data_IF_887027339859
#
_entry.id   IF_887027339859
#
_cell.length_a   1.000
_cell.length_b   1.000
_cell.length_c   1.000
_cell.angle_alpha   90.00
_cell.angle_beta   90.00
_cell.angle_gamma   90.00
#
_symmetry.space_group_name_H-M   'P 1'
#
loop_
_entity.id
_entity.type
_entity.pdbx_description
1 polymer ?
#
# COMPACT_ATOMS: atom_id res chain seq x y z
N UNK A 1 14.19 -9.80 -7.19
CA UNK A 1 14.57 -8.19 -6.36
C UNK A 1 13.85 -8.09 -5.29
N UNK A 2 13.05 -8.79 -4.86
CA UNK A 2 12.73 -9.47 -2.97
C UNK A 2 13.47 -8.85 -2.01
N UNK A 3 14.43 -9.60 -2.08
CA UNK A 3 16.41 -10.09 -1.64
C UNK A 3 16.56 -8.67 -1.31
N UNK A 4 16.49 -7.81 -2.02
CA UNK A 4 16.90 -5.73 -2.18
C UNK A 4 15.78 -5.41 -1.38
N UNK A 5 14.68 -5.82 -0.97
CA UNK A 5 13.99 -4.64 -0.75
C UNK A 5 13.72 -5.41 1.31
N UNK A 6 13.75 -6.54 1.65
CA UNK A 6 14.81 -6.73 2.98
C UNK A 6 15.73 -6.30 3.24
N UNK A 7 16.80 -5.51 2.38
CA UNK A 7 17.95 -5.05 3.04
C UNK A 7 18.05 -4.08 2.33
N UNK A 8 16.87 -3.14 1.94
CA UNK A 8 16.56 -1.91 1.81
C UNK A 8 16.23 -1.16 3.81
N UNK A 9 17.13 -0.09 3.70
CA UNK A 9 16.83 0.76 4.88
C UNK A 9 15.72 1.50 5.16
N UNK A 10 14.90 1.30 6.17
CA UNK A 10 13.80 1.75 6.06
C UNK A 10 13.22 3.32 5.71
N UNK A 11 14.36 3.91 5.85
CA UNK A 11 13.70 5.45 5.13
C UNK A 11 13.60 5.14 3.70
N UNK A 12 14.52 4.57 2.87
CA UNK A 12 14.38 3.93 1.40
C UNK A 12 12.99 3.60 1.05
N UNK A 13 12.14 2.72 1.88
CA UNK A 13 10.80 1.61 1.54
C UNK A 13 10.83 3.15 2.27
N UNK A 14 10.38 4.03 2.96
CA UNK A 14 9.44 4.91 3.23
C UNK A 14 9.30 6.30 1.94
N UNK A 15 10.32 6.88 2.10
CA UNK A 15 10.80 7.92 0.58
C UNK A 15 9.89 6.80 -0.89
N UNK A 16 9.70 5.72 -0.41
CA UNK A 16 9.43 5.10 -1.67
C UNK A 16 7.92 4.89 -1.34
N UNK A 17 6.88 4.79 -0.32
CA UNK A 17 5.77 4.64 0.10
C UNK A 17 5.52 6.87 -0.20
N UNK A 18 6.34 7.26 -0.33
CA UNK A 18 5.87 8.88 0.09
C UNK A 18 5.25 9.50 -1.88
N UNK A 19 6.44 8.32 -2.52
CA UNK A 19 7.16 8.75 -3.62
C UNK A 19 5.58 7.96 -4.71
N UNK A 20 5.50 6.81 -3.99
CA UNK A 20 3.67 6.98 -4.61
C UNK A 20 2.64 7.80 -4.22
N UNK A 21 3.01 8.66 -3.27
CA UNK A 21 2.40 9.74 -3.44
C UNK A 21 2.16 10.79 -4.01
N UNK A 22 3.34 11.16 -3.86
CA UNK A 22 4.08 11.97 -5.07
C UNK A 22 3.71 12.31 -6.26
N UNK A 23 3.65 10.97 -7.32
CA UNK A 23 2.83 10.97 -8.47
C UNK A 23 1.57 11.50 -8.77
N UNK A 24 1.03 11.96 -8.21
CA UNK A 24 -0.54 12.61 -7.33
C UNK A 24 -0.53 13.67 -7.38
N UNK A 25 -0.10 14.61 -7.14
CA UNK A 25 0.06 16.31 -6.65
C UNK A 25 0.78 16.89 -7.75
N UNK A 26 -0.04 17.78 -8.26
CA UNK A 26 0.43 19.12 -8.46
C UNK A 26 0.23 20.23 -7.78
N UNK A 27 0.69 21.14 -7.33
CA UNK A 27 0.94 21.99 -6.78
C UNK A 27 -0.50 23.30 -6.70
N UNK A 28 -1.71 22.57 -6.27
CA UNK A 28 -2.90 23.69 -6.37
C UNK A 28 -4.22 23.70 -5.86
N UNK A 29 -3.79 23.92 -4.10
CA UNK A 29 -5.09 24.27 -3.74
C UNK A 29 -4.63 25.34 -2.59
N UNK A 30 -5.61 26.26 -2.29
CA UNK A 30 -5.14 27.42 -1.72
C UNK A 30 -5.47 27.64 -0.30
N UNK A 31 -4.78 26.32 0.50
CA UNK A 31 -4.92 26.12 2.16
C UNK A 31 -3.76 26.36 3.04
N UNK A 32 -2.83 27.08 2.00
CA UNK A 32 -1.74 27.64 2.95
C UNK A 32 -1.53 28.47 3.64
N UNK A 33 -2.63 29.39 4.03
CA UNK A 33 -2.48 30.68 3.93
C UNK A 33 -2.57 31.32 5.89
N UNK A 34 -2.27 30.21 6.41
CA UNK A 34 -2.72 30.49 7.74
C UNK A 34 -1.39 29.85 8.75
N UNK A 35 -0.16 29.36 7.98
CA UNK A 35 0.69 29.16 8.97
C UNK A 35 1.92 29.29 7.95
N UNK A 36 2.47 29.93 7.36
CA UNK A 36 3.51 30.79 7.25
C UNK A 36 3.75 32.53 8.06
N UNK A 37 4.63 32.71 8.71
CA UNK A 37 6.29 32.78 8.68
C UNK A 37 6.75 32.22 9.78
N UNK A 38 7.67 31.55 9.14
CA UNK A 38 9.43 31.90 9.71
C UNK A 38 10.39 30.85 8.68
N UNK A 39 11.30 31.15 8.24
CA UNK A 39 12.17 30.95 7.40
C UNK A 39 12.14 30.02 6.28
N UNK A 40 11.99 30.57 5.05
CA UNK A 40 12.85 30.05 3.90
C UNK A 40 14.45 30.28 4.11
N UNK A 41 15.38 29.67 4.08
CA UNK A 41 16.67 29.75 3.72
C UNK A 41 17.42 28.33 2.79
N UNK A 42 17.75 27.89 1.93
CA UNK A 42 18.67 26.96 2.13
C UNK A 42 18.92 26.27 0.87
N UNK A 43 18.94 26.69 -0.42
CA UNK A 43 19.68 26.00 -1.55
C UNK A 43 19.00 24.26 -1.80
N UNK A 44 18.46 24.36 -3.03
CA UNK A 44 18.42 23.01 -3.64
C UNK A 44 19.44 22.81 -4.94
N UNK A 45 20.31 21.68 -4.34
CA UNK A 45 21.35 21.23 -5.50
C UNK A 45 21.71 20.01 -5.48
N UNK A 46 21.24 19.55 -6.23
CA UNK A 46 22.15 18.36 -6.98
C UNK A 46 22.70 17.24 -6.42
N UNK A 47 22.16 15.58 -6.33
CA UNK A 47 23.67 14.46 -5.89
C UNK A 47 23.16 14.32 -7.23
N UNK A 48 24.24 13.96 -7.49
CA UNK A 48 24.74 13.03 -8.79
C UNK A 48 25.32 11.49 -8.16
N UNK A 49 24.29 10.23 -8.82
CA UNK A 49 24.74 9.28 -8.14
C UNK A 49 26.58 8.79 -8.27
N UNK A 50 27.15 8.22 -7.05
CA UNK A 50 28.60 7.81 -7.62
C UNK A 50 28.30 6.05 -8.13
N UNK A 51 29.41 5.44 -8.98
CA UNK A 51 29.30 4.32 -9.75
C UNK A 51 29.36 3.15 -8.79
N UNK A 52 28.73 2.24 -8.84
CA UNK A 52 29.52 0.78 -8.03
C UNK A 52 30.84 0.17 -8.31
N UNK A 53 31.55 -0.44 -7.22
CA UNK A 53 32.42 -1.17 -7.94
C UNK A 53 32.16 -2.32 -6.75
N UNK A 54 32.41 -3.61 -7.69
CA UNK A 54 32.26 -5.07 -7.14
C UNK A 54 33.36 -5.40 -6.03
N UNK A 55 33.02 -6.14 -4.94
CA UNK A 55 33.60 -6.95 -4.62
C UNK A 55 33.14 -7.80 -3.53
N UNK A 56 32.95 -9.49 -3.91
CA UNK A 56 32.49 -10.30 -3.09
C UNK A 56 33.49 -10.62 -2.31
N UNK A 57 33.23 -11.53 -1.22
CA UNK A 57 33.51 -13.37 -1.05
C UNK A 57 32.85 -14.11 -0.84
N UNK A 58 32.41 -15.46 -0.96
CA UNK A 58 31.61 -16.54 -0.70
C UNK A 58 32.00 -17.11 0.46
N UNK A 59 31.03 -17.47 0.76
CA UNK A 59 31.26 -19.11 2.29
C UNK A 59 30.05 -19.50 2.04
N UNK A 60 30.22 -20.65 1.66
CA UNK A 60 29.73 -21.90 1.83
C UNK A 60 28.69 -22.25 2.90
N UNK A 61 27.20 -22.74 3.40
CA UNK A 61 27.12 -24.01 4.03
C UNK A 61 25.58 -24.76 3.05
N UNK A 62 25.79 -26.13 3.26
CA UNK A 62 24.71 -27.08 2.94
C UNK A 62 23.91 -27.44 3.56
N UNK A 63 23.10 -27.30 3.85
CA UNK A 63 21.98 -28.35 4.49
C UNK A 63 21.12 -28.97 2.89
N UNK A 64 21.11 -30.24 2.98
CA UNK A 64 20.15 -30.74 2.56
C UNK A 64 19.29 -31.46 2.75
N UNK A 65 17.97 -31.27 1.94
CA UNK A 65 16.78 -32.08 2.05
C UNK A 65 16.58 -32.16 0.57
N UNK A 66 16.28 -34.21 0.28
CA UNK A 66 16.08 -34.49 -0.81
C UNK A 66 14.45 -34.28 -1.26
N UNK A 67 13.91 -34.44 -2.76
CA UNK A 67 12.84 -34.71 -3.45
C UNK A 67 13.20 -34.58 -4.63
N UNK A 68 12.31 -35.01 -5.92
CA UNK A 68 12.50 -35.95 -6.86
C UNK A 68 12.25 -35.51 -7.78
N UNK A 69 13.22 -36.18 -8.98
CA UNK A 69 12.76 -35.83 -10.68
C UNK A 69 13.36 -34.98 -11.18
N UNK A 70 13.33 -34.35 -12.57
CA UNK A 70 13.51 -33.83 -13.10
C UNK A 70 12.05 -33.65 -14.02
N UNK A 71 10.79 -32.33 -13.64
CA UNK A 71 10.09 -32.60 -14.62
C UNK A 71 10.47 -31.52 -15.52
N UNK A 72 10.52 -31.61 -17.08
CA UNK A 72 10.46 -30.64 -18.15
C UNK A 72 10.26 -29.21 -18.44
N UNK A 73 11.70 -28.54 -18.33
CA UNK A 73 11.71 -27.62 -18.34
C UNK A 73 11.41 -26.57 -19.77
N UNK A 74 9.61 -26.99 -20.03
CA UNK A 74 9.04 -25.83 -21.08
C UNK A 74 9.03 -24.66 -19.79
N UNK A 75 9.14 -23.38 -20.36
CA UNK A 75 8.54 -22.51 -19.83
C UNK A 75 6.88 -22.50 -19.65
N UNK A 76 6.25 -22.85 -18.26
CA UNK A 76 4.74 -22.67 -18.29
C UNK A 76 4.48 -21.59 -19.18
N UNK A 77 3.39 -21.37 -19.85
CA UNK A 77 3.17 -20.28 -20.21
C UNK A 77 2.08 -19.62 -19.19
N UNK A 78 2.54 -18.53 -18.58
CA UNK A 78 1.89 -17.84 -17.24
C UNK A 78 0.10 -17.55 -17.66
N UNK A 79 -0.88 -18.14 -16.63
CA UNK A 79 -2.11 -17.61 -17.05
C UNK A 79 -1.90 -16.20 -17.28
N UNK A 80 -2.86 -16.09 -18.08
CA UNK A 80 -3.28 -14.24 -17.97
C UNK A 80 -3.72 -13.70 -16.82
N UNK A 81 -3.74 -12.92 -16.61
CA UNK A 81 -4.53 -12.37 -15.53
C UNK A 81 -5.78 -12.28 -15.53
N UNK A 82 -6.29 -11.87 -16.80
CA UNK A 82 -7.77 -11.80 -17.39
C UNK A 82 -8.45 -13.60 -17.04
N UNK A 83 -7.83 -14.44 -17.01
CA UNK A 83 -8.44 -16.23 -16.63
C UNK A 83 -8.87 -15.69 -15.26
N UNK A 84 -8.44 -14.76 -13.96
CA UNK A 84 -9.51 -15.63 -12.58
C UNK A 84 -10.00 -13.82 -12.98
N UNK A 85 -11.73 -14.18 -12.68
CA UNK A 85 -12.56 -13.76 -12.24
C UNK A 85 -11.92 -11.97 -11.48
N UNK A 86 -12.65 -10.91 -11.67
CA UNK A 86 -12.26 -9.77 -10.98
C UNK A 86 -12.44 -9.82 -9.64
N UNK A 87 -13.38 -10.07 -9.25
CA UNK A 87 -14.09 -10.70 -8.12
C UNK A 87 -13.51 -11.13 -6.91
N UNK A 88 -12.67 -12.81 -7.82
CA UNK A 88 -12.22 -13.39 -7.45
C UNK A 88 -10.69 -13.05 -6.82
N UNK A 89 -9.95 -11.95 -7.78
CA UNK A 89 -8.87 -11.42 -7.16
C UNK A 89 -9.12 -10.45 -6.05
N UNK A 90 -10.08 -9.87 -6.17
CA UNK A 90 -10.21 -9.06 -4.74
C UNK A 90 -10.42 -9.67 -3.75
N UNK A 91 -11.49 -11.09 -3.65
CA UNK A 91 -11.43 -11.66 -2.67
C UNK A 91 -10.28 -12.30 -1.80
N UNK A 92 -9.20 -12.79 -2.89
CA UNK A 92 -7.62 -13.33 -2.23
C UNK A 92 -6.71 -11.69 -2.31
N UNK A 93 -6.76 -11.25 -2.52
CA UNK A 93 -5.84 -9.55 -2.12
C UNK A 93 -6.77 -8.95 -0.49
N UNK A 94 -7.82 -9.36 -0.51
CA UNK A 94 -8.92 -8.73 0.44
C UNK A 94 -8.50 -10.13 2.00
N UNK A 95 -8.39 -11.21 1.68
CA UNK A 95 -7.68 -12.11 2.19
C UNK A 95 -6.29 -12.07 3.06
N UNK A 96 -5.79 -12.14 1.99
CA UNK A 96 -3.94 -11.76 2.12
C UNK A 96 -4.00 -10.54 3.21
N UNK A 97 -4.82 -9.40 2.41
CA UNK A 97 -4.15 -7.97 3.40
C UNK A 97 -5.19 -7.95 4.84
N UNK A 98 -6.12 -8.26 4.98
CA UNK A 98 -6.88 -8.49 5.97
C UNK A 98 -5.89 -9.31 7.33
N UNK A 99 -5.14 -10.86 6.72
CA UNK A 99 -4.20 -11.47 7.55
C UNK A 99 -3.19 -10.90 7.79
N UNK A 100 -2.45 -9.86 7.31
CA UNK A 100 -1.35 -8.82 7.50
C UNK A 100 -2.12 -7.85 8.37
N UNK A 101 -2.66 -7.26 8.19
CA UNK A 101 -3.36 -6.17 8.53
C UNK A 101 -3.53 -6.49 10.24
N UNK A 102 -4.43 -7.67 10.61
CA UNK A 102 -4.59 -8.07 11.75
C UNK A 102 -3.22 -8.58 12.33
N UNK A 103 -2.49 -8.70 11.45
CA UNK A 103 -1.01 -9.29 12.53
C UNK A 103 -0.25 -8.26 13.00
N UNK A 104 -1.05 -7.06 12.45
CA UNK A 104 0.06 -5.01 12.72
C UNK A 104 0.31 -5.13 14.33
N UNK A 105 0.99 -4.94 14.96
CA UNK A 105 1.45 -4.67 15.66
C UNK A 105 1.44 -2.71 16.16
N UNK A 106 0.12 -2.00 16.71
CA UNK A 106 -0.34 -0.79 16.49
C UNK A 106 0.98 0.02 17.10
N UNK A 107 1.50 -0.28 17.99
CA UNK A 107 2.20 0.42 18.49
C UNK A 107 3.60 0.12 17.71
N UNK A 108 3.93 -0.62 17.69
CA UNK A 108 5.41 -0.72 16.52
C UNK A 108 5.52 0.59 15.01
N UNK A 109 4.08 1.28 15.01
CA UNK A 109 3.73 1.97 13.82
C UNK A 109 4.82 3.34 14.18
N UNK A 110 4.87 3.64 15.50
CA UNK A 110 5.55 4.35 16.45
C UNK A 110 7.20 4.27 16.09
N UNK A 111 7.36 2.75 16.34
CA UNK A 111 8.96 2.89 16.36
C UNK A 111 9.32 3.22 15.30
N UNK A 112 8.36 2.34 13.65
CA UNK A 112 8.94 3.07 12.08
C UNK A 112 9.24 4.36 12.10
N UNK A 113 8.37 4.99 12.56
CA UNK A 113 8.57 6.78 12.64
C UNK A 113 9.64 7.28 12.90
N UNK A 114 10.35 6.44 14.28
CA UNK A 114 10.93 7.27 14.89
C UNK A 114 12.64 6.57 14.52
N UNK A 115 12.61 5.44 13.71
CA UNK A 115 13.42 5.00 12.55
C UNK A 115 13.73 6.01 11.83
N UNK A 116 12.78 6.46 10.79
CA UNK A 116 12.91 7.19 9.54
C UNK A 116 13.70 8.77 10.39
N UNK A 117 13.04 8.97 11.04
CA UNK A 117 13.12 10.69 11.62
C UNK A 117 14.47 10.61 11.92
N UNK A 118 15.31 9.59 12.50
CA UNK A 118 16.76 9.01 13.03
C UNK A 118 17.54 9.18 12.40
N UNK A 119 16.81 8.91 10.70
CA UNK A 119 17.83 8.02 9.60
C UNK A 119 18.54 6.98 10.09
N UNK A 120 17.83 6.39 11.19
CA UNK A 120 19.09 4.95 11.47
C UNK A 120 19.34 3.93 10.19
N UNK A 121 20.60 4.45 9.60
CA UNK A 121 20.78 3.54 8.51
C UNK A 121 20.50 2.40 8.55
N UNK A 122 20.97 1.25 9.67
CA UNK A 122 20.82 0.16 10.30
C UNK A 122 19.55 -0.60 11.44
N UNK A 123 18.61 0.12 11.48
CA UNK A 123 17.37 -0.10 11.97
C UNK A 123 16.43 -0.80 10.88
N UNK A 124 15.95 -1.57 11.40
CA UNK A 124 15.15 -2.57 10.83
C UNK A 124 13.25 -1.87 11.30
N UNK A 125 12.87 -2.57 10.07
CA UNK A 125 11.31 -1.77 10.25
C UNK A 125 10.62 -3.19 11.29
N UNK A 126 9.59 -2.82 11.94
CA UNK A 126 8.89 -3.81 12.61
C UNK A 126 8.10 -5.21 11.76
N UNK A 127 8.79 -6.42 12.04
CA UNK A 127 8.44 -7.63 11.64
C UNK A 127 7.01 -7.50 10.57
N UNK A 128 6.08 -7.23 11.25
CA UNK A 128 4.39 -6.97 10.99
C UNK A 128 4.05 -5.85 10.07
N UNK A 129 4.78 -4.88 10.40
CA UNK A 129 4.56 -3.25 9.41
C UNK A 129 5.43 -3.67 8.15
N UNK A 130 6.93 -4.13 7.97
CA UNK A 130 7.22 -4.44 6.78
C UNK A 130 7.03 -5.63 5.85
N UNK A 131 6.00 -6.95 6.47
CA UNK A 131 5.23 -7.27 5.98
C UNK A 131 4.19 -7.00 5.04
N UNK A 132 3.51 -5.74 5.77
CA UNK A 132 2.22 -5.35 5.19
C UNK A 132 2.78 -4.35 4.06
N UNK A 133 4.39 -4.04 4.10
CA UNK A 133 4.88 -3.22 3.18
C UNK A 133 5.48 -3.81 2.09
N UNK A 134 6.23 -5.33 2.06
CA UNK A 134 6.15 -5.80 1.01
C UNK A 134 5.41 -7.02 0.18
N UNK A 135 4.30 -6.82 1.23
CA UNK A 135 3.01 -7.43 0.57
C UNK A 135 2.26 -6.25 -0.55
N UNK A 136 2.02 -5.06 -0.19
CA UNK A 136 1.87 -3.93 -1.14
C UNK A 136 2.41 -3.55 -2.51
N UNK A 137 3.80 -4.19 -2.06
CA UNK A 137 4.71 -3.59 -2.99
C UNK A 137 4.65 -4.94 -4.23
N UNK A 138 4.46 -6.44 -3.79
CA UNK A 138 4.54 -7.29 -4.41
C UNK A 138 3.00 -7.23 -5.22
N UNK A 139 1.57 -6.73 -4.83
CA UNK A 139 0.84 -6.15 -5.68
C UNK A 139 0.92 -5.18 -6.88
N UNK A 140 1.52 -4.10 -6.60
CA UNK A 140 1.47 -3.13 -7.26
C UNK A 140 2.50 -3.49 -8.65
N UNK A 141 3.66 -4.40 -8.20
CA UNK A 141 4.23 -4.77 -9.10
C UNK A 141 3.63 -6.04 -9.82
N UNK A 142 2.65 -6.98 -9.39
CA UNK A 142 2.22 -7.30 -10.29
C UNK A 142 1.08 -6.93 -11.02
N UNK A 143 0.42 -5.81 -11.21
CA UNK A 143 -0.57 -5.19 -11.73
C UNK A 143 0.58 -4.48 -12.53
N UNK A 144 2.16 -3.84 -12.82
CA UNK A 144 2.86 -3.19 -13.48
C UNK A 144 3.05 -4.54 -14.19
N UNK A 145 3.64 -5.61 -14.22
CA UNK A 145 4.65 -6.66 -14.59
C UNK A 145 3.02 -6.77 -15.42
N UNK A 146 1.61 -7.32 -15.27
CA UNK A 146 0.68 -7.70 -16.18
C UNK A 146 0.10 -6.70 -17.81
N UNK A 147 0.19 -5.77 -16.71
CA UNK A 147 -0.04 -4.16 -17.50
C UNK A 147 1.59 -4.49 -18.66
N UNK A 148 2.73 -4.70 -18.48
CA UNK A 148 3.87 -4.64 -19.47
C UNK A 148 4.74 -5.57 -20.15
N UNK A 149 3.95 -6.85 -19.58
CA UNK A 149 4.71 -8.06 -19.32
C UNK A 149 5.05 -8.62 -20.59
N UNK A 150 4.12 -8.56 -21.70
CA UNK A 150 4.32 -9.52 -23.16
C UNK A 150 4.84 -8.14 -23.49
N UNK A 151 6.16 -7.68 -24.67
CA UNK A 151 6.48 -6.65 -25.13
C UNK A 151 5.82 -7.21 -26.43
N UNK A 152 5.42 -8.07 -26.92
CA UNK A 152 4.34 -8.15 -28.16
C UNK A 152 2.88 -7.75 -28.19
N UNK A 153 2.81 -7.49 -26.90
CA UNK A 153 1.26 -7.83 -26.67
C UNK A 153 0.80 -6.33 -27.32
N UNK A 154 -0.51 -6.23 -28.07
CA UNK A 154 -0.57 -5.35 -28.77
C UNK A 154 -1.71 -4.25 -27.67
N UNK A 155 -1.52 -3.31 -28.23
CA UNK A 155 -2.37 -2.37 -26.98
C UNK A 155 -3.75 -2.40 -26.73
N UNK A 156 -4.49 -3.22 -27.65
CA UNK A 156 -5.62 -3.30 -27.60
C UNK A 156 -5.86 -4.92 -26.01
N UNK A 157 -5.23 -5.60 -26.06
CA UNK A 157 -5.26 -6.98 -25.53
C UNK A 157 -4.64 -5.88 -24.26
N UNK A 158 -3.42 -4.99 -23.93
CA UNK A 158 -2.94 -4.46 -23.09
C UNK A 158 -4.52 -3.63 -22.45
N UNK A 159 -4.71 -3.03 -23.25
CA UNK A 159 -6.12 -1.98 -22.62
C UNK A 159 -7.10 -3.17 -21.60
N UNK A 160 -7.70 -4.59 -22.61
CA UNK A 160 -8.05 -5.13 -21.69
C UNK A 160 -7.50 -5.26 -20.42
N UNK A 161 -6.37 -5.71 -20.03
CA UNK A 161 -6.05 -5.80 -18.67
C UNK A 161 -5.78 -4.74 -17.78
N UNK A 162 -5.67 -3.65 -18.22
CA UNK A 162 -5.71 -2.59 -17.45
C UNK A 162 -7.40 -2.39 -17.36
N UNK A 163 -8.51 -2.32 -18.49
CA UNK A 163 -9.65 -2.41 -17.54
C UNK A 163 -9.97 -3.78 -16.50
N UNK A 164 -9.19 -4.87 -17.09
CA UNK A 164 -9.47 -5.85 -15.99
C UNK A 164 -9.20 -5.23 -14.19
N UNK A 165 -8.00 -4.77 -14.28
CA UNK A 165 -7.48 -4.23 -13.19
C UNK A 165 -8.18 -2.58 -12.34
N UNK A 166 -9.10 -2.12 -13.55
CA UNK A 166 -10.14 -1.27 -12.68
C UNK A 166 -11.14 -1.80 -12.44
N UNK A 167 -11.55 -2.84 -12.93
CA UNK A 167 -12.92 -3.91 -12.29
C UNK A 167 -12.02 -4.54 -11.06
N UNK A 168 -11.21 -5.09 -10.96
CA UNK A 168 -10.62 -5.71 -9.57
C UNK A 168 -10.70 -4.22 -8.48
N UNK A 169 -10.25 -3.48 -8.54
CA UNK A 169 -9.93 -2.05 -7.57
C UNK A 169 -11.43 -2.03 -7.54
N UNK A 170 -12.36 -1.99 -8.15
CA UNK A 170 -13.95 -1.82 -7.92
C UNK A 170 -14.28 -2.98 -7.12
N UNK A 171 -13.74 -4.04 -7.31
CA UNK A 171 -14.40 -5.03 -6.90
C UNK A 171 -13.79 -4.87 -5.18
N UNK A 172 -12.77 -4.70 -4.71
CA UNK A 172 -11.93 -4.42 -3.38
C UNK A 172 -12.52 -3.43 -3.19
N UNK A 173 -12.91 -2.32 -3.63
CA UNK A 173 -14.12 -1.25 -3.10
C UNK A 173 -15.16 -1.53 -2.39
N UNK A 174 -15.80 -2.87 -3.12
CA UNK A 174 -16.98 -3.38 -2.40
C UNK A 174 -16.85 -3.98 -1.53
N UNK A 175 -15.80 -4.91 -1.38
CA UNK A 175 -15.09 -5.75 -0.36
C UNK A 175 -14.42 -4.49 0.90
N UNK A 176 -14.33 -3.13 0.72
CA UNK A 176 -13.81 -2.39 1.79
C UNK A 176 -12.61 -1.94 2.15
N UNK A 177 -12.04 -3.45 1.16
CA UNK A 177 -10.03 -3.56 0.99
C UNK A 177 -9.16 -2.67 0.08
N UNK A 178 -9.42 -1.08 1.13
CA UNK A 178 -9.12 0.19 0.84
C UNK A 178 -7.07 0.13 0.44
N UNK A 179 -6.46 -0.43 1.10
CA UNK A 179 -5.21 -1.22 0.90
C UNK A 179 -5.18 -1.74 -0.23
N UNK A 180 -5.59 -2.63 -1.27
CA UNK A 180 -5.57 -2.91 -2.29
C UNK A 180 -6.08 -1.98 -3.74
N UNK A 181 -7.48 -1.53 -3.05
CA UNK A 181 -7.83 -0.13 -4.01
C UNK A 181 -6.59 0.76 -4.21
N UNK A 182 -5.99 1.34 -3.00
CA UNK A 182 -4.95 2.35 -2.92
C UNK A 182 -3.65 1.80 -3.77
N UNK A 183 -3.22 0.60 -3.63
CA UNK A 183 -2.28 -0.32 -4.24
C UNK A 183 -1.76 -0.34 -6.01
N UNK A 184 -3.52 -0.92 -6.22
CA UNK A 184 -4.04 -0.78 -7.76
C UNK A 184 -3.94 0.34 -8.52
N UNK A 185 -4.62 1.13 -7.90
CA UNK A 185 -4.52 2.63 -8.73
C UNK A 185 -3.19 3.56 -8.38
N UNK A 186 -2.05 3.54 -7.63
CA UNK A 186 -1.39 4.06 -7.96
C UNK A 186 -0.38 3.10 -8.55
N UNK A 187 -0.38 1.85 -8.88
CA UNK A 187 0.35 0.96 -9.58
C UNK A 187 -0.07 1.72 -11.43
N UNK A 188 -1.13 1.48 -11.73
CA UNK A 188 -1.44 1.99 -12.90
C UNK A 188 -1.41 3.84 -13.21
N UNK A 189 -1.17 4.35 -11.94
CA UNK A 189 -1.08 5.82 -11.98
C UNK A 189 0.84 6.01 -12.14
N UNK A 190 1.66 4.91 -12.00
CA UNK A 190 2.91 5.21 -12.30
C UNK A 190 3.27 5.03 -13.42
N UNK A 191 4.64 5.43 -13.53
CA UNK A 191 5.33 6.23 -14.55
C UNK A 191 5.07 5.09 -16.33
N UNK A 192 5.40 3.80 -15.47
CA UNK A 192 5.89 2.33 -16.75
C UNK A 192 4.13 2.39 -17.08
N UNK A 193 3.03 2.44 -16.63
CA UNK A 193 1.72 2.32 -17.22
C UNK A 193 1.25 3.25 -17.52
N UNK A 194 1.47 4.87 -17.07
CA UNK A 194 0.50 5.73 -17.26
C UNK A 194 1.47 6.55 -18.48
N UNK A 195 2.35 6.11 -18.97
CA UNK A 195 3.11 6.25 -20.10
C UNK A 195 2.73 5.87 -21.51
N UNK A 196 2.27 4.85 -21.29
CA UNK A 196 1.47 3.96 -22.48
C UNK A 196 0.12 4.38 -23.45
N UNK A 197 0.63 5.94 -23.83
CA UNK A 197 -0.91 6.67 -24.75
C UNK A 197 -1.27 5.67 -25.90
N UNK A 198 -0.93 4.27 -26.06
CA UNK A 198 -1.94 4.04 -26.79
C UNK A 198 -2.58 3.11 -26.77
N UNK A 199 -2.17 2.41 -25.53
CA UNK A 199 -3.42 1.46 -24.67
C UNK A 199 -4.03 2.16 -23.76
N UNK A 200 -3.46 3.65 -23.46
CA UNK A 200 -4.66 4.46 -22.43
C UNK A 200 -6.01 4.56 -23.77
N UNK A 201 -5.24 4.91 -25.34
CA UNK A 201 -6.19 5.00 -26.35
C UNK A 201 -7.50 4.23 -26.42
N UNK A 202 -7.13 3.07 -26.34
CA UNK A 202 -7.88 1.43 -26.61
C UNK A 202 -8.65 1.21 -25.32
N UNK A 203 -8.08 2.14 -24.23
CA UNK A 203 -9.61 1.58 -22.77
C UNK A 203 -10.56 2.60 -23.26
N UNK A 204 -11.70 1.76 -22.85
CA UNK A 204 -12.80 2.08 -23.07
C UNK A 204 -12.87 3.52 -22.28
N UNK A 205 -14.25 3.95 -22.83
CA UNK A 205 -14.49 5.54 -22.10
C UNK A 205 -14.66 5.15 -20.78
N UNK A 206 -15.78 3.72 -20.97
CA UNK A 206 -17.04 3.50 -19.94
C UNK A 206 -15.50 3.43 -18.69
N UNK A 207 -14.34 2.28 -18.62
CA UNK A 207 -13.57 2.18 -18.11
C UNK A 207 -12.58 3.03 -17.16
N UNK A 208 -12.57 4.28 -18.49
CA UNK A 208 -11.80 5.53 -18.25
C UNK A 208 -12.28 6.18 -17.31
N UNK A 209 -13.67 6.59 -17.53
CA UNK A 209 -14.38 7.39 -16.44
C UNK A 209 -14.64 6.67 -14.63
N UNK A 210 -14.26 5.23 -14.89
CA UNK A 210 -14.48 4.61 -13.67
C UNK A 210 -13.49 4.54 -13.01
N UNK A 211 -12.42 4.34 -13.53
CA UNK A 211 -11.08 4.45 -12.69
C UNK A 211 -10.83 6.11 -12.85
N UNK A 212 -11.24 7.65 -13.42
CA UNK A 212 -11.08 8.81 -12.32
C UNK A 212 -11.84 8.88 -11.60
N UNK A 213 -13.19 8.40 -11.43
CA UNK A 213 -14.13 8.15 -10.07
C UNK A 213 -13.04 7.68 -9.08
N UNK A 214 -12.79 6.55 -8.93
CA UNK A 214 -12.08 5.56 -8.21
C UNK A 214 -11.04 6.02 -7.84
N UNK A 215 -10.29 6.96 -8.20
CA UNK A 215 -8.96 7.99 -7.94
C UNK A 215 -9.68 8.76 -7.16
N UNK A 216 -10.54 9.33 -7.74
CA UNK A 216 -11.25 10.72 -6.52
C UNK A 216 -11.58 9.95 -5.33
N UNK A 217 -12.39 9.12 -5.25
CA UNK A 217 -12.97 8.32 -3.94
C UNK A 217 -11.65 7.75 -3.08
N UNK A 218 -10.93 7.22 -3.63
CA UNK A 218 -9.62 7.08 -2.94
C UNK A 218 -8.68 7.86 -2.18
N UNK A 219 -8.73 9.46 -2.97
CA UNK A 219 -8.02 10.54 -2.02
C UNK A 219 -9.02 10.69 -1.16
N UNK A 220 -10.07 10.91 -1.50
CA UNK A 220 -11.17 11.41 -0.30
C UNK A 220 -11.24 10.60 0.87
N UNK A 221 -11.22 9.46 0.77
CA UNK A 221 -11.11 8.44 1.94
C UNK A 221 -9.77 8.50 2.66
N UNK A 222 -8.55 8.35 1.57
CA UNK A 222 -7.29 8.54 2.50
C UNK A 222 -6.88 9.67 3.29
N UNK A 223 -7.24 10.59 2.47
CA UNK A 223 -7.59 12.27 3.32
C UNK A 223 -8.26 12.25 4.72
N UNK A 224 -9.93 12.04 4.50
CA UNK A 224 -11.06 11.94 5.42
C UNK A 224 -10.93 11.00 6.50
N UNK A 225 -10.39 9.91 6.31
CA UNK A 225 -10.31 8.98 7.29
C UNK A 225 -9.29 9.11 8.52
N UNK A 226 -8.13 9.17 8.58
CA UNK A 226 -7.30 9.41 9.56
C UNK A 226 -8.47 10.96 10.80
N UNK A 227 -9.14 12.00 9.65
CA UNK A 227 -9.75 12.80 10.98
C UNK A 227 -10.80 12.37 10.91
N UNK A 228 -11.81 12.32 10.65
CA UNK A 228 -13.17 11.56 10.74
C UNK A 228 -13.39 10.50 11.77
N UNK A 229 -12.41 9.45 11.50
CA UNK A 229 -12.65 8.69 12.92
C UNK A 229 -11.81 9.16 14.13
N UNK A 230 -10.12 9.47 13.96
CA UNK A 230 -9.79 10.13 14.84
C UNK A 230 -10.75 11.12 16.09
N UNK A 231 -11.25 12.07 15.12
CA UNK A 231 -11.78 13.36 15.63
C UNK A 231 -13.50 13.02 16.22
N UNK A 232 -13.80 12.19 15.79
CA UNK A 232 -15.91 11.79 15.85
C UNK A 232 -15.88 10.76 17.29
N UNK A 233 -15.10 11.14 18.14
CA UNK A 233 -14.90 10.40 19.45
C UNK A 233 -14.95 11.83 20.20
N UNK A 234 -15.30 13.02 20.16
CA UNK A 234 -15.53 13.16 21.56
C UNK A 234 -17.31 13.43 21.64
N UNK A 235 -18.08 12.72 22.60
CA UNK A 235 -18.96 11.99 23.06
C UNK A 235 -20.15 13.29 23.35
N UNK A 236 -20.67 14.06 21.76
CA UNK A 236 -21.77 14.24 21.38
C UNK A 236 -22.62 13.41 20.93
N UNK A 237 -23.55 12.96 22.08
CA UNK A 237 -24.27 12.16 22.11
C UNK A 237 -24.84 12.34 20.60
N UNK A 238 -24.85 10.95 19.52
CA UNK A 238 -25.21 10.80 19.06
C UNK A 238 -26.55 10.44 19.03
N UNK A 239 -27.65 11.19 18.87
CA UNK A 239 -29.59 10.84 19.51
C UNK A 239 -29.98 10.16 17.98
N UNK A 240 -29.74 10.30 16.78
CA UNK A 240 -29.86 9.46 15.73
C UNK A 240 -30.11 8.24 15.65
N UNK A 241 -31.03 7.18 15.80
CA UNK A 241 -30.70 5.45 15.86
C UNK A 241 -30.80 5.23 14.43
N UNK A 242 -31.22 5.77 13.11
CA UNK A 242 -30.68 5.46 11.92
C UNK A 242 -29.38 5.19 11.83
N UNK A 243 -28.34 6.45 11.97
CA UNK A 243 -27.10 6.99 11.57
C UNK A 243 -26.36 5.69 12.58
N UNK A 244 -27.04 5.74 13.88
CA UNK A 244 -26.61 4.62 14.85
C UNK A 244 -26.28 3.28 14.14
N UNK A 245 -27.54 2.77 13.84
CA UNK A 245 -28.27 1.84 12.88
C UNK A 245 -27.17 1.54 11.85
N UNK A 246 -27.04 2.46 10.82
CA UNK A 246 -26.21 2.13 9.65
C UNK A 246 -24.53 2.24 9.77
N UNK A 247 -24.30 2.93 11.09
CA UNK A 247 -22.56 2.54 11.35
C UNK A 247 -22.34 1.19 12.29
N UNK A 248 -23.47 0.50 12.95
CA UNK A 248 -23.11 -0.80 13.68
C UNK A 248 -23.41 -1.64 11.90
N UNK A 249 -24.03 -1.46 11.08
CA UNK A 249 -24.01 -2.22 9.51
C UNK A 249 -22.77 -2.00 9.29
N UNK A 250 -22.28 -0.92 9.47
CA UNK A 250 -21.18 -0.83 8.48
C UNK A 250 -19.58 -1.54 8.82
N UNK A 251 -19.94 -1.46 10.68
CA UNK A 251 -18.83 -2.03 11.80
C UNK A 251 -19.31 -3.86 11.51
N UNK A 252 -20.09 -4.11 11.16
CA UNK A 252 -20.45 -5.71 11.15
C UNK A 252 -19.94 -6.04 9.88
N UNK A 253 -19.37 -5.07 8.74
CA UNK A 253 -18.70 -5.57 7.57
C UNK A 253 -17.19 -5.58 7.55
N UNK A 254 -16.31 -6.46 7.10
CA UNK A 254 -14.45 -6.38 7.15
C UNK A 254 -14.87 -5.27 6.18
N UNK A 255 -12.96 -4.54 6.93
CA UNK A 255 -12.92 -3.48 6.09
C UNK A 255 -11.06 -3.49 6.15
N UNK A 256 -9.98 -3.21 5.47
CA UNK A 256 -8.77 -3.22 5.35
C UNK A 256 -8.15 -1.96 5.00
N UNK A 257 -8.16 -0.99 5.64
CA UNK A 257 -7.41 0.58 5.84
C UNK A 257 -5.95 0.29 4.98
N UNK A 258 -5.84 1.43 4.28
CA UNK A 258 -4.58 1.15 3.71
C UNK A 258 -3.40 1.68 5.35
N UNK A 259 -2.40 1.46 5.47
CA UNK A 259 -1.58 1.81 6.62
C UNK A 259 -0.82 2.78 6.64
N UNK A 260 -0.26 2.90 5.41
CA UNK A 260 0.10 3.87 5.20
C UNK A 260 -0.07 5.70 5.70
N UNK A 261 -1.63 5.68 5.85
CA UNK A 261 -2.60 6.36 6.58
C UNK A 261 -2.43 6.58 7.95
N UNK A 262 -1.91 5.74 8.37
CA UNK A 262 -1.82 5.87 9.86
C UNK A 262 -0.95 6.54 10.48
N UNK A 263 0.03 5.94 9.40
CA UNK A 263 1.54 5.78 9.94
C UNK A 263 1.95 7.31 9.58
N UNK A 264 1.29 8.01 8.16
CA UNK A 264 1.30 9.38 8.09
C UNK A 264 0.71 10.37 9.27
N UNK A 265 0.00 9.44 9.84
CA UNK A 265 -0.99 10.54 10.62
C UNK A 265 0.04 10.74 12.27
N UNK A 266 0.16 9.60 12.41
CA UNK A 266 1.26 9.51 13.67
C UNK A 266 2.59 10.31 13.39
N UNK A 267 3.27 10.06 12.20
CA UNK A 267 3.91 11.16 12.35
C UNK A 267 4.20 12.79 11.95
N UNK A 268 2.70 13.02 11.89
CA UNK A 268 2.18 14.30 11.52
C UNK A 268 2.05 14.62 13.28
N UNK A 269 1.69 14.10 13.78
CA UNK A 269 1.10 14.29 15.41
C UNK A 269 2.86 14.69 16.15
N UNK A 270 3.55 13.61 15.95
CA UNK A 270 5.06 13.39 16.43
C UNK A 270 5.74 14.68 16.34
N UNK A 271 6.06 15.16 14.79
CA UNK A 271 6.17 16.14 14.15
C UNK A 271 5.73 17.53 14.82
N UNK A 272 4.04 18.05 15.17
CA UNK A 272 3.66 18.65 15.76
C UNK A 272 3.69 19.12 17.07
N UNK A 273 3.96 17.96 17.66
CA UNK A 273 3.65 17.84 19.78
C UNK A 273 4.80 17.25 20.11
N UNK A 274 5.84 17.73 20.64
CA UNK A 274 6.90 17.69 21.85
C UNK A 274 5.95 16.28 22.12
N UNK A 275 7.31 15.55 22.97
CA UNK A 275 6.53 14.22 23.68
C UNK A 275 6.79 14.65 25.23
N UNK A 276 7.29 15.67 25.60
CA UNK A 276 7.12 16.78 27.12
C UNK A 276 7.22 17.84 26.63
N UNK A 277 6.23 18.43 27.82
CA UNK A 277 6.77 19.87 28.30
C UNK A 277 6.17 20.06 29.79
N UNK A 278 6.79 21.11 29.89
CA UNK A 278 7.17 21.40 31.25
C UNK A 278 7.93 20.36 31.77
N UNK A 279 8.69 19.65 31.23
CA UNK A 279 9.72 18.62 32.11
C UNK A 279 8.36 17.27 32.66
N UNK A 280 7.36 17.47 32.54
CA UNK A 280 5.99 16.35 32.00
C UNK A 280 5.82 15.86 30.94
N UNK A 281 5.63 14.73 30.80
CA UNK A 281 4.79 13.92 29.07
C UNK A 281 3.98 14.49 28.85
N UNK A 282 3.73 15.12 27.42
CA UNK A 282 2.36 15.58 27.25
C UNK A 282 1.17 14.37 26.98
N UNK A 283 0.61 14.66 28.23
CA UNK A 283 -0.93 14.05 27.92
C UNK A 283 -1.24 14.03 26.77
N UNK A 284 -1.51 15.17 26.28
CA UNK A 284 -2.49 15.38 24.75
C UNK A 284 -2.21 14.88 23.44
N UNK A 285 -0.58 14.57 23.89
CA UNK A 285 -0.01 13.89 22.35
C UNK A 285 -0.54 12.75 22.37
N UNK A 286 -0.43 12.31 23.66
CA UNK A 286 -0.38 10.39 24.37
C UNK A 286 -2.01 10.41 23.41
N UNK A 287 -2.82 11.20 24.43
CA UNK A 287 -4.53 10.94 23.95
C UNK A 287 -4.29 10.85 22.65
N UNK A 288 -4.26 11.54 21.77
CA UNK A 288 -4.24 11.57 19.99
C UNK A 288 -3.62 10.38 19.71
N UNK A 289 -2.51 9.51 20.37
CA UNK A 289 -1.95 8.95 19.70
C UNK A 289 -2.75 7.29 20.07
N UNK A 290 -3.24 7.24 21.26
CA UNK A 290 -4.22 6.29 21.79
C UNK A 290 -5.26 6.32 21.04
N UNK A 291 -6.25 7.44 20.55
CA UNK A 291 -7.10 7.44 19.82
C UNK A 291 -6.83 6.42 18.19
N UNK A 292 -5.91 7.28 17.67
CA UNK A 292 -5.34 6.64 16.40
C UNK A 292 -5.34 5.09 16.87
N UNK A 293 -4.44 4.29 17.68
CA UNK A 293 -3.89 3.05 17.77
C UNK A 293 -5.35 1.86 18.36
N UNK A 294 -6.24 3.09 19.34
CA UNK A 294 -7.55 2.35 19.23
C UNK A 294 -8.02 2.01 17.83
N UNK A 295 -8.65 2.95 16.82
CA UNK A 295 -9.00 2.75 15.72
C UNK A 295 -8.40 1.48 14.78
N UNK A 296 -7.22 1.58 14.67
CA UNK A 296 -6.34 0.92 14.13
C UNK A 296 -6.79 -0.89 14.53
N UNK A 297 -6.94 -0.80 16.19
CA UNK A 297 -7.38 -2.12 16.68
C UNK A 297 -8.97 -2.54 15.74
N UNK A 298 -10.16 -1.44 16.29
CA UNK A 298 -11.10 -1.63 15.77
C UNK A 298 -11.68 -2.23 14.81
N UNK A 299 -10.26 -1.71 13.16
CA UNK A 299 -10.62 -2.00 11.91
C UNK A 299 -9.84 -3.63 12.22
N UNK A 300 -9.02 -3.91 12.86
CA UNK A 300 -8.13 -5.05 12.74
C UNK A 300 -9.30 -6.47 13.33
N UNK A 301 -10.15 -6.00 14.41
CA UNK A 301 -11.51 -6.63 14.24
C UNK A 301 -12.38 -7.20 13.57
N UNK A 302 -12.42 -5.66 12.80
CA UNK A 302 -13.20 -5.66 11.27
C UNK A 302 -12.67 -6.67 10.54
N UNK A 303 -11.64 -6.53 10.24
CA UNK A 303 -10.68 -7.62 9.25
C UNK A 303 -10.77 -8.58 9.69
N UNK A 304 -11.36 -9.01 10.91
CA UNK A 304 -11.11 -10.16 11.17
C UNK A 304 -12.45 -11.46 10.80
N UNK A 305 -13.66 -10.61 10.77
CA UNK A 305 -14.90 -10.80 10.55
C UNK A 305 -15.28 -11.34 8.46
N UNK A 306 -13.90 -11.21 8.05
CA UNK A 306 -13.76 -11.43 6.57
C UNK A 306 -14.12 -12.55 6.85
N UNK A 307 -15.32 -14.12 5.68
CA UNK A 307 -15.02 -15.16 5.54
C UNK A 307 -14.88 -15.68 4.31
N UNK A 308 -13.94 -15.50 3.66
CA UNK A 308 -13.45 -15.40 2.37
C UNK A 308 -12.40 -16.99 2.30
N UNK A 309 -12.46 -17.43 1.40
CA UNK A 309 -11.55 -18.85 1.24
C UNK A 309 -10.32 -19.00 0.12
N UNK A 310 -9.20 -19.56 0.32
CA UNK A 310 -8.11 -19.38 -0.29
C UNK A 310 -8.43 -19.84 -1.60
N UNK A 311 -8.20 -19.27 -2.64
CA UNK A 311 -7.92 -19.70 -3.98
C UNK A 311 -6.24 -20.44 -4.58
N UNK A 312 -6.55 -21.72 -4.35
CA UNK A 312 -5.42 -22.41 -4.84
C UNK A 312 -4.41 -21.62 -6.40
N UNK A 313 -5.25 -21.28 -7.14
CA UNK A 313 -4.53 -21.96 -8.61
C UNK A 313 -4.32 -20.05 -8.69
N UNK A 314 -5.10 -19.07 -7.66
CA UNK A 314 -4.44 -17.80 -7.63
C UNK A 314 -3.59 -17.72 -6.96
N UNK A 315 -3.50 -18.89 -5.93
CA UNK A 315 -1.81 -18.56 -4.89
C UNK A 315 -0.60 -19.23 -5.43
N UNK A 316 -0.73 -20.38 -6.43
CA UNK A 316 0.20 -20.61 -7.16
C UNK A 316 0.71 -19.17 -8.62
N UNK A 317 -0.48 -18.64 -9.01
CA UNK A 317 -0.22 -17.63 -9.77
C UNK A 317 0.48 -16.20 -9.34
N UNK A 318 0.32 -15.82 -8.39
CA UNK A 318 0.19 -15.00 -7.52
C UNK A 318 1.99 -15.30 -7.05
N UNK A 319 2.26 -16.15 -6.27
CA UNK A 319 3.54 -16.85 -6.40
C UNK A 319 4.84 -17.07 -7.63
N UNK A 320 4.09 -16.81 -8.39
CA UNK A 320 5.40 -17.16 -9.85
C UNK A 320 5.18 -15.64 -10.35
N UNK A 321 4.82 -14.74 -9.90
CA UNK A 321 4.81 -13.30 -10.37
C UNK A 321 6.12 -12.96 -9.68
N UNK A 322 6.74 -13.55 -7.91
CA UNK A 322 7.39 -13.33 -7.58
C UNK A 322 9.08 -13.25 -8.28
N UNK A 323 9.03 -14.76 -8.38
CA UNK A 323 10.40 -15.18 -9.14
C UNK A 323 10.59 -14.40 -10.43
N UNK A 324 9.80 -13.62 -11.52
CA UNK A 324 10.35 -13.09 -12.70
C UNK A 324 11.25 -11.75 -12.09
N UNK A 325 10.94 -11.47 -11.22
CA UNK A 325 12.17 -10.19 -10.18
C UNK A 325 13.19 -10.64 -10.42
N UNK A 326 13.68 -11.49 -10.40
CA UNK A 326 14.82 -12.41 -10.15
C UNK A 326 15.82 -12.69 -11.22
N UNK A 327 14.47 -13.15 -12.41
CA UNK A 327 15.32 -13.67 -13.79
C UNK A 327 15.78 -12.84 -14.79
N UNK A 328 15.18 -11.48 -14.64
CA UNK A 328 15.57 -10.36 -15.48
C UNK A 328 16.48 -9.73 -15.19
N UNK A 329 17.52 -9.94 -14.97
CA UNK A 329 19.21 -9.20 -14.39
C UNK A 329 19.87 -9.54 -15.63
#
# INVERSE_FOLDING_TARGET
MLLTLSLLPAPALFARLQSCQTLALEPDSPLLTELEPLLETGSISKLRMPPCTESAPKTTTKVSCACPGPANNQPRKMASITTFPAKLLAEQFTLMDAELFQNVVPYQCHSSIRIQQNKEVNAQLPPTVLAVIIHYHHVAHCVTTTCLGDPSMKAEDRARVVEHWIKVAKECLALRNYCSVHTILCALQSHPVRQLKTTWGEVSRKSARKFQRLCTQDKKVNRDVPMKMAICRLPAREKNPQRTQMRQRLQKKGAVPFLGTFIMYLDRLDIAMKDFVDGKNNMLKMTKEIKVLQEMQRLQVAAGQYTLLRDAEFALWFQSMERLSDTKR
#
